data_IF_545886151151
#
_entry.id   IF_545886151151
#
_cell.length_a   1.000
_cell.length_b   1.000
_cell.length_c   1.000
_cell.angle_alpha   90.00
_cell.angle_beta   90.00
_cell.angle_gamma   90.00
#
_symmetry.space_group_name_H-M   'P 1'
#
loop_
_entity.id
_entity.type
_entity.pdbx_description
1 polymer ?
#
# COMPACT_ATOMS: atom_id res chain seq x y z
N UNK A 1 38.67 22.59 45.38
CA UNK A 1 37.02 22.65 44.98
C UNK A 1 37.65 23.26 43.31
N UNK A 2 37.37 22.63 42.30
CA UNK A 2 37.26 22.48 41.13
C UNK A 2 35.57 22.47 40.73
N UNK A 3 35.16 23.56 39.82
CA UNK A 3 34.10 23.61 39.46
C UNK A 3 33.86 22.54 37.93
N UNK A 4 33.12 21.73 37.45
CA UNK A 4 32.74 21.23 36.37
C UNK A 4 32.30 21.98 35.41
N UNK A 5 33.12 21.90 34.40
CA UNK A 5 32.95 22.06 33.45
C UNK A 5 31.66 21.59 32.45
N UNK A 6 30.63 22.01 31.98
CA UNK A 6 29.61 21.63 31.53
C UNK A 6 29.90 20.94 29.92
N UNK A 7 29.79 19.86 29.77
CA UNK A 7 30.42 18.71 28.36
C UNK A 7 28.91 19.27 27.19
N UNK A 8 29.12 19.84 25.98
CA UNK A 8 28.70 20.28 25.04
C UNK A 8 27.77 18.47 24.64
N UNK A 9 26.67 18.54 24.14
CA UNK A 9 26.38 16.96 23.81
C UNK A 9 26.45 16.78 22.62
N UNK A 10 26.78 15.18 22.26
CA UNK A 10 27.27 14.54 21.09
C UNK A 10 26.05 14.69 19.92
N UNK A 11 26.48 14.56 19.06
CA UNK A 11 26.02 14.66 17.60
C UNK A 11 25.20 13.82 17.19
N UNK A 12 24.69 12.96 17.64
CA UNK A 12 24.06 12.16 17.31
C UNK A 12 22.32 12.25 17.75
N UNK A 13 22.32 13.17 19.03
CA UNK A 13 21.21 13.52 19.04
C UNK A 13 20.59 14.76 18.18
N UNK A 14 20.18 14.02 17.53
CA UNK A 14 19.24 15.00 15.97
C UNK A 14 17.54 14.58 17.01
N UNK A 15 17.35 15.46 17.75
CA UNK A 15 15.68 15.18 17.77
C UNK A 15 15.06 15.76 16.78
N UNK A 16 13.75 15.26 16.31
CA UNK A 16 12.88 15.32 15.43
C UNK A 16 13.35 16.75 15.47
N UNK A 17 13.43 17.23 14.49
CA UNK A 17 13.25 18.67 13.74
C UNK A 17 11.67 19.38 13.46
N UNK A 18 11.36 20.51 14.34
CA UNK A 18 9.91 20.31 14.17
C UNK A 18 9.64 20.85 12.61
N UNK A 19 10.58 21.64 11.41
CA UNK A 19 10.23 21.73 11.17
C UNK A 19 10.03 20.98 9.16
N UNK A 20 10.66 20.10 9.45
CA UNK A 20 10.33 18.86 8.97
C UNK A 20 8.69 18.35 8.53
N UNK A 21 7.95 18.85 7.23
CA UNK A 21 7.02 17.99 7.14
C UNK A 21 7.08 16.45 7.58
N UNK A 22 6.04 15.94 8.38
CA UNK A 22 6.18 14.46 8.37
C UNK A 22 5.96 13.25 7.11
N UNK A 23 6.62 12.49 6.46
CA UNK A 23 6.12 12.16 5.40
C UNK A 23 4.94 11.70 5.61
N UNK A 24 4.12 12.59 5.08
CA UNK A 24 2.47 12.13 4.81
C UNK A 24 2.68 10.58 4.68
N UNK A 25 1.89 10.14 5.68
CA UNK A 25 1.92 8.37 5.90
C UNK A 25 1.22 7.85 4.94
N UNK A 26 2.04 6.80 4.41
CA UNK A 26 1.33 6.08 3.05
C UNK A 26 -0.02 6.20 3.04
N UNK A 27 -0.68 5.55 4.50
CA UNK A 27 -1.99 5.21 4.60
C UNK A 27 -2.95 7.04 4.54
N UNK A 28 -2.59 8.04 5.01
CA UNK A 28 -3.15 9.43 4.38
C UNK A 28 -3.69 9.61 2.87
N UNK A 29 -2.46 9.79 1.80
CA UNK A 29 -2.69 9.68 0.77
C UNK A 29 -3.95 8.59 0.10
N UNK A 30 -3.47 7.59 0.96
CA UNK A 30 -4.63 6.17 0.51
C UNK A 30 -6.17 6.87 0.74
N UNK A 31 -6.07 7.35 1.84
CA UNK A 31 -7.33 8.05 2.44
C UNK A 31 -8.35 8.99 1.74
N UNK A 32 -6.95 9.57 1.05
CA UNK A 32 -7.61 10.76 0.68
C UNK A 32 -7.89 10.62 -1.01
N UNK A 33 -7.29 9.75 -1.78
CA UNK A 33 -7.68 9.21 -2.70
C UNK A 33 -8.78 8.11 -2.60
N UNK A 34 -9.03 7.27 -1.26
CA UNK A 34 -10.77 7.34 -1.20
C UNK A 34 -11.50 7.79 -0.77
N UNK A 35 -11.38 8.92 -0.57
CA UNK A 35 -12.41 9.85 -0.38
C UNK A 35 -12.49 10.90 -1.21
N UNK A 36 -11.56 11.28 -2.27
CA UNK A 36 -11.94 11.45 -4.12
C UNK A 36 -12.55 10.88 -4.37
N UNK A 37 -12.67 9.48 -4.52
CA UNK A 37 -13.15 8.99 -5.67
C UNK A 37 -15.22 8.91 -4.96
N UNK A 38 -15.09 8.42 -3.59
CA UNK A 38 -16.55 8.49 -2.49
C UNK A 38 -17.19 10.03 -3.14
N UNK A 39 -16.38 10.86 -3.09
CA UNK A 39 -16.78 12.21 -4.10
C UNK A 39 -17.48 12.28 -5.09
N UNK A 40 -16.95 11.83 -6.38
CA UNK A 40 -16.86 11.94 -7.38
C UNK A 40 -18.15 10.62 -7.25
N UNK A 41 -18.12 9.48 -6.85
CA UNK A 41 -19.56 8.82 -7.25
C UNK A 41 -20.89 9.60 -6.22
N UNK A 42 -20.68 10.59 -5.42
CA UNK A 42 -21.97 11.26 -4.71
C UNK A 42 -21.74 12.22 -5.60
N UNK A 43 -21.01 12.55 -6.30
CA UNK A 43 -21.24 13.79 -7.63
C UNK A 43 -22.20 13.58 -8.63
N UNK A 44 -22.00 12.04 -9.77
CA UNK A 44 -22.70 11.19 -10.24
C UNK A 44 -23.66 10.83 -9.79
N UNK A 45 -24.05 10.78 -8.53
CA UNK A 45 -25.81 10.11 -8.12
C UNK A 45 -26.40 11.51 -7.67
N UNK A 46 -25.76 12.79 -7.58
CA UNK A 46 -26.85 13.98 -8.07
C UNK A 46 -26.75 13.98 -9.20
N UNK A 47 -26.45 13.52 -10.03
CA UNK A 47 -26.86 13.77 -11.46
C UNK A 47 -27.85 13.17 -11.77
N UNK A 48 -28.73 12.43 -11.01
CA UNK A 48 -29.96 11.84 -11.70
C UNK A 48 -31.05 12.92 -11.20
N UNK A 49 -30.75 13.39 -10.08
CA UNK A 49 -32.25 14.49 -9.80
C UNK A 49 -32.25 15.50 -10.33
N UNK A 50 -30.97 16.03 -11.14
CA UNK A 50 -30.86 17.12 -11.85
C UNK A 50 -31.11 16.77 -12.96
N UNK A 51 -31.18 15.60 -13.63
CA UNK A 51 -31.63 15.28 -15.06
C UNK A 51 -32.83 15.22 -15.07
N UNK A 52 -33.50 14.82 -14.20
CA UNK A 52 -34.92 14.31 -13.94
C UNK A 52 -35.70 16.27 -13.80
N UNK A 53 -35.10 17.00 -13.47
CA UNK A 53 -35.54 17.92 -12.48
C UNK A 53 -35.53 18.86 -14.28
N UNK A 54 -34.03 18.56 -14.76
CA UNK A 54 -34.47 19.39 -16.37
C UNK A 54 -35.09 18.56 -17.33
N UNK A 55 -35.41 17.69 -17.23
CA UNK A 55 -36.24 17.03 -18.40
C UNK A 55 -37.52 17.45 -18.26
N UNK A 56 -37.83 17.40 -16.73
CA UNK A 56 -39.29 18.09 -16.50
C UNK A 56 -39.74 19.86 -16.42
N UNK A 57 -38.58 20.58 -16.76
CA UNK A 57 -38.45 21.63 -16.84
C UNK A 57 -38.32 22.06 -18.80
N UNK A 58 -38.16 21.23 -19.16
CA UNK A 58 -37.94 21.21 -20.76
C UNK A 58 -39.05 20.51 -21.25
N UNK A 59 -39.73 19.55 -20.55
CA UNK A 59 -41.37 19.31 -21.07
C UNK A 59 -42.16 20.52 -20.81
N UNK A 60 -42.70 20.94 -19.79
CA UNK A 60 -43.38 22.09 -19.17
C UNK A 60 -42.81 23.33 -19.84
N UNK A 61 -41.41 23.51 -20.52
CA UNK A 61 -40.99 24.84 -21.31
C UNK A 61 -41.84 24.73 -23.02
N UNK A 62 -41.25 23.21 -23.54
CA UNK A 62 -42.49 22.91 -24.76
C UNK A 62 -44.17 23.22 -24.75
N UNK A 63 -44.64 22.60 -23.44
CA UNK A 63 -46.16 22.69 -23.81
C UNK A 63 -46.62 24.29 -23.91
N UNK A 64 -45.72 25.01 -22.70
CA UNK A 64 -46.40 26.25 -22.66
C UNK A 64 -45.82 27.86 -23.59
N UNK A 65 -44.75 27.19 -24.40
CA UNK A 65 -44.58 28.36 -25.16
C UNK A 65 -45.12 27.89 -27.20
N UNK A 66 -45.41 29.38 -27.34
CA UNK A 66 -45.56 30.00 -28.70
C UNK A 66 -44.69 29.64 -29.67
N UNK A 67 -43.43 29.93 -28.96
CA UNK A 67 -41.67 29.50 -30.25
C UNK A 67 -41.74 28.12 -29.90
N UNK A 68 -42.36 26.94 -30.22
CA UNK A 68 -41.92 25.58 -30.57
C UNK A 68 -40.78 25.33 -31.14
N UNK A 69 -39.94 26.00 -32.45
CA UNK A 69 -38.82 26.29 -33.05
C UNK A 69 -37.63 26.29 -31.90
N UNK A 70 -37.51 27.13 -31.55
CA UNK A 70 -36.44 27.79 -30.75
C UNK A 70 -36.43 27.01 -29.46
N UNK A 71 -37.56 26.27 -28.39
CA UNK A 71 -37.19 25.78 -27.87
C UNK A 71 -36.79 24.35 -27.99
N UNK A 72 -36.92 23.54 -29.15
CA UNK A 72 -36.87 22.56 -29.58
C UNK A 72 -35.18 22.33 -30.04
N UNK A 73 -34.73 23.65 -30.59
CA UNK A 73 -33.24 23.78 -30.93
C UNK A 73 -32.56 24.04 -29.03
N UNK A 74 -32.79 24.40 -28.33
CA UNK A 74 -32.55 24.75 -27.09
C UNK A 74 -32.28 23.11 -25.96
N UNK A 75 -33.66 22.45 -26.77
CA UNK A 75 -33.83 21.61 -25.83
C UNK A 75 -32.61 20.46 -26.42
N UNK A 76 -32.55 20.01 -27.65
CA UNK A 76 -31.48 19.19 -28.39
C UNK A 76 -30.16 20.19 -27.74
N UNK A 77 -29.74 20.84 -27.78
CA UNK A 77 -28.49 21.61 -27.09
C UNK A 77 -28.02 21.42 -26.06
N UNK A 78 -29.27 21.42 -25.44
CA UNK A 78 -28.99 21.02 -23.63
C UNK A 78 -29.04 19.10 -23.62
N UNK A 79 -29.79 18.75 -24.55
CA UNK A 79 -29.46 17.24 -24.25
C UNK A 79 -28.15 16.32 -24.58
N UNK A 80 -27.52 17.06 -25.63
CA UNK A 80 -26.05 17.16 -25.81
C UNK A 80 -25.11 16.91 -24.71
N UNK A 81 -25.61 18.21 -24.56
CA UNK A 81 -25.14 18.71 -23.35
C UNK A 81 -24.73 18.25 -21.86
N UNK A 82 -25.95 17.49 -21.81
CA UNK A 82 -26.38 16.81 -20.71
C UNK A 82 -25.72 15.33 -20.83
N UNK A 83 -25.57 14.39 -22.08
CA UNK A 83 -24.99 13.61 -22.26
C UNK A 83 -23.54 13.56 -22.13
N UNK A 84 -22.76 14.36 -22.61
CA UNK A 84 -21.74 15.42 -22.38
C UNK A 84 -21.11 14.75 -21.17
N UNK A 85 -21.65 15.63 -19.87
CA UNK A 85 -21.68 16.04 -18.43
C UNK A 85 -21.64 14.61 -17.82
N UNK A 86 -22.89 13.55 -18.20
CA UNK A 86 -22.98 12.17 -17.30
C UNK A 86 -22.16 11.40 -18.17
N UNK A 87 -21.68 11.48 -19.35
CA UNK A 87 -20.20 10.63 -19.47
C UNK A 87 -18.83 10.67 -18.81
N UNK A 88 -18.94 12.78 -18.61
CA UNK A 88 -17.24 12.78 -17.87
C UNK A 88 -17.79 12.28 -16.81
N UNK A 89 -18.88 12.53 -15.92
CA UNK A 89 -19.25 12.06 -14.59
C UNK A 89 -18.51 10.38 -14.75
N UNK A 90 -18.94 10.15 -15.33
CA UNK A 90 -18.90 8.58 -15.42
C UNK A 90 -17.40 8.09 -15.75
N UNK A 91 -16.78 8.64 -16.65
CA UNK A 91 -15.34 8.97 -16.72
C UNK A 91 -14.50 9.46 -15.28
N UNK A 92 -14.59 9.98 -14.86
CA UNK A 92 -14.16 10.57 -13.63
C UNK A 92 -13.96 9.63 -12.51
N UNK A 93 -15.19 9.17 -11.96
CA UNK A 93 -15.43 7.94 -11.50
C UNK A 93 -15.03 6.50 -11.84
N UNK A 94 -14.41 6.28 -13.11
CA UNK A 94 -13.74 5.33 -13.66
C UNK A 94 -12.72 5.33 -13.50
N UNK A 95 -11.71 6.54 -13.59
CA UNK A 95 -10.56 7.06 -13.16
C UNK A 95 -10.11 6.95 -12.55
N UNK A 96 -10.85 7.34 -11.22
CA UNK A 96 -10.65 7.52 -9.70
C UNK A 96 -10.81 5.74 -9.09
N UNK A 97 -11.63 5.21 -9.50
CA UNK A 97 -11.48 3.62 -9.22
C UNK A 97 -10.41 3.15 -9.87
N UNK A 98 -9.76 3.19 -11.40
CA UNK A 98 -8.67 2.43 -11.54
C UNK A 98 -6.98 2.78 -10.88
N UNK A 99 -7.41 4.42 -10.27
CA UNK A 99 -6.23 4.41 -9.66
C UNK A 99 -6.30 3.81 -8.16
N UNK A 100 -7.48 4.00 -7.71
CA UNK A 100 -7.60 3.23 -6.46
C UNK A 100 -7.00 1.62 -6.03
N UNK A 101 -7.84 1.34 -7.56
CA UNK A 101 -7.35 -0.35 -7.90
C UNK A 101 -5.66 -0.82 -7.68
N UNK A 102 -5.14 0.38 -8.82
CA UNK A 102 -3.31 0.13 -9.39
C UNK A 102 -3.01 0.25 -7.98
N UNK A 103 -3.08 1.44 -7.22
CA UNK A 103 -2.89 1.00 -5.69
C UNK A 103 -2.56 -0.31 -4.94
N UNK A 104 -3.91 -0.60 -4.50
CA UNK A 104 -4.34 -2.10 -4.05
C UNK A 104 -3.43 -3.04 -4.46
N UNK A 105 -3.03 -3.05 -6.19
CA UNK A 105 -2.63 -4.37 -6.69
C UNK A 105 -1.11 -4.30 -6.39
N UNK A 106 -0.54 -2.57 -6.11
CA UNK A 106 0.64 -2.04 -5.73
C UNK A 106 1.31 -2.79 -4.37
N UNK A 107 0.38 -2.43 -3.82
CA UNK A 107 0.26 -2.94 -2.24
C UNK A 107 0.42 -4.16 -1.52
N UNK A 108 -0.69 -5.33 -2.37
CA UNK A 108 -0.40 -6.52 -2.56
C UNK A 108 0.96 -7.10 -2.85
N UNK A 109 1.52 -6.40 -3.77
CA UNK A 109 2.65 -6.93 -4.22
C UNK A 109 4.17 -6.56 -3.12
N UNK A 110 3.89 -5.70 -2.89
CA UNK A 110 4.63 -5.13 -1.78
C UNK A 110 5.08 -6.07 -0.30
N UNK A 111 3.52 -6.14 -0.29
CA UNK A 111 3.08 -7.36 0.91
C UNK A 111 3.78 -8.77 1.03
N UNK A 112 3.42 -9.54 -0.62
CA UNK A 112 3.53 -10.75 -1.06
C UNK A 112 5.71 -10.98 -1.53
N UNK A 113 6.11 -9.68 -1.16
CA UNK A 113 7.59 -9.60 -1.54
C UNK A 113 8.27 -9.62 -0.08
N UNK A 114 7.12 -8.84 0.78
CA UNK A 114 7.70 -8.96 2.36
C UNK A 114 7.61 -10.77 2.74
N UNK A 115 6.67 -10.98 2.71
CA UNK A 115 6.15 -12.53 3.09
C UNK A 115 7.15 -13.60 2.41
N UNK A 116 7.54 -13.28 1.08
CA UNK A 116 8.38 -14.21 0.46
C UNK A 116 9.80 -13.87 0.89
N UNK A 117 10.30 -13.02 1.05
CA UNK A 117 11.54 -12.45 2.60
C UNK A 117 11.33 -12.98 3.60
N UNK A 118 10.53 -12.98 4.29
CA UNK A 118 10.08 -13.91 5.52
C UNK A 118 10.48 -15.43 5.41
N UNK A 119 9.49 -15.54 4.69
CA UNK A 119 9.67 -17.27 4.09
C UNK A 119 11.00 -17.74 4.04
N UNK A 120 11.93 -16.68 3.18
CA UNK A 120 13.47 -17.37 2.82
C UNK A 120 14.16 -17.52 4.49
N UNK A 121 14.26 -16.36 4.67
CA UNK A 121 14.48 -16.43 6.23
C UNK A 121 14.31 -17.71 7.21
N UNK A 122 13.04 -17.48 7.37
CA UNK A 122 12.49 -18.98 8.03
C UNK A 122 13.48 -20.08 7.56
N UNK A 123 12.97 -20.26 6.09
CA UNK A 123 13.65 -21.67 5.73
C UNK A 123 15.11 -21.26 5.95
N UNK A 124 15.61 -20.50 6.00
CA UNK A 124 17.67 -20.43 5.83
C UNK A 124 17.71 -20.83 7.44
N UNK A 125 16.61 -20.26 8.59
CA UNK A 125 16.99 -20.31 9.83
C UNK A 125 17.06 -22.12 10.37
N UNK A 126 16.08 -22.32 9.79
CA UNK A 126 15.47 -24.11 9.67
C UNK A 126 16.42 -24.73 9.11
N UNK A 127 17.03 -24.46 8.19
CA UNK A 127 18.43 -25.29 7.18
C UNK A 127 19.40 -24.98 8.20
N UNK A 128 20.10 -24.27 8.65
CA UNK A 128 21.00 -23.48 9.95
C UNK A 128 20.97 -24.67 10.49
N UNK A 129 19.46 -24.48 11.48
CA UNK A 129 19.36 -25.36 12.81
C UNK A 129 19.69 -26.59 12.53
N UNK A 130 18.97 -27.45 11.82
CA UNK A 130 19.38 -28.65 11.32
C UNK A 130 20.65 -29.27 10.95
N UNK A 131 21.45 -28.26 10.23
CA UNK A 131 22.76 -28.52 9.88
C UNK A 131 23.79 -28.73 11.41
N UNK A 132 23.30 -27.62 12.20
CA UNK A 132 23.83 -27.65 13.39
C UNK A 132 23.53 -28.88 14.53
N UNK A 133 22.17 -29.24 14.50
CA UNK A 133 21.70 -30.54 15.21
C UNK A 133 22.80 -31.73 13.91
N UNK A 134 22.78 -31.47 12.89
CA UNK A 134 23.79 -33.24 12.77
C UNK A 134 24.69 -32.64 12.72
N UNK A 135 25.43 -31.76 13.22
CA UNK A 135 27.15 -31.51 13.52
C UNK A 135 27.33 -32.05 15.00
N UNK A 136 26.01 -31.59 16.15
CA UNK A 136 26.49 -31.79 17.41
C UNK A 136 26.21 -33.82 17.39
N UNK A 137 25.27 -34.22 16.81
CA UNK A 137 25.38 -35.76 16.62
C UNK A 137 26.57 -36.11 16.14
N UNK A 138 27.33 -35.94 15.47
CA UNK A 138 28.20 -36.16 14.99
C UNK A 138 29.07 -36.28 15.93
N UNK A 139 29.12 -35.26 16.59
CA UNK A 139 30.38 -34.96 17.54
C UNK A 139 30.32 -35.56 18.34
N UNK A 140 29.04 -35.98 19.03
CA UNK A 140 29.25 -37.14 20.23
C UNK A 140 29.24 -38.67 19.84
N UNK A 141 28.78 -38.70 18.76
CA UNK A 141 29.31 -40.02 18.02
C UNK A 141 31.08 -40.39 17.49
N UNK A 142 31.83 -39.88 18.03
CA UNK A 142 33.54 -39.74 17.08
C UNK A 142 34.25 -40.68 18.39
N UNK A 143 34.41 -41.49 17.91
CA UNK A 143 35.10 -42.94 17.87
C UNK A 143 35.99 -42.55 18.58
N UNK A 144 37.05 -42.27 19.92
CA UNK A 144 38.11 -42.38 20.24
C UNK A 144 38.96 -43.16 19.37
N UNK A 145 39.84 -42.58 18.82
CA UNK A 145 40.97 -43.04 17.67
C UNK A 145 42.46 -43.46 19.10
N UNK A 146 41.62 -44.91 19.57
CA UNK A 146 42.85 -45.20 20.49
C UNK A 146 44.37 -45.84 19.72
N UNK A 147 45.21 -45.23 20.02
CA UNK A 147 46.58 -46.08 19.99
C UNK A 147 47.03 -46.78 20.35
N UNK A 148 46.87 -48.17 19.47
CA UNK A 148 47.45 -49.25 20.22
C UNK A 148 48.96 -49.44 21.27
N UNK A 149 48.68 -48.52 22.08
CA UNK A 149 50.28 -48.85 22.86
C UNK A 149 50.76 -50.96 23.70
N UNK A 150 51.04 -51.49 22.65
CA UNK A 150 51.56 -53.27 23.09
C UNK A 150 52.78 -52.63 24.20
N UNK A 151 52.40 -53.06 25.10
CA UNK A 151 53.58 -52.71 26.40
C UNK A 151 54.44 -54.68 26.47
N UNK A 152 55.42 -54.20 25.57
CA UNK A 152 56.39 -55.62 25.79
C UNK A 152 56.90 -55.67 27.23
N UNK A 153 56.45 -57.16 27.62
CA UNK A 153 57.14 -57.24 29.11
C UNK A 153 58.98 -57.12 28.84
N UNK A 154 59.14 -56.38 29.87
CA UNK A 154 60.90 -56.67 29.97
C UNK A 154 61.01 -57.95 30.44
N UNK A 155 61.78 -58.88 29.73
CA UNK A 155 62.64 -60.21 30.82
C UNK A 155 63.71 -59.45 31.38
N UNK A 156 63.80 -59.93 33.11
CA UNK A 156 64.43 -59.82 34.24
C UNK A 156 65.71 -60.70 33.52
N UNK A 157 66.84 -59.85 33.21
CA UNK A 157 68.30 -60.50 33.63
C UNK A 157 69.43 -59.30 33.87
#
# INVERSE_FOLDING_TARGET
MQQPQLQAPPSWASGPDPARPAPTTFDEASMERSKSFVKALQELKNLRPQLYSAAEYCEKSYLHSEQKHIVLDNLKDYAVRALVNAVDHLGTVAYKLTDLYEQQVSEVSTVELKVASLNQQVLTCQTYTDKEGLRQQQMIGNATRHHKHYIVPSKDV
#
